data_IF_552116543567
#
_entry.id   IF_552116543567
#
_cell.length_a   1.000
_cell.length_b   1.000
_cell.length_c   1.000
_cell.angle_alpha   90.00
_cell.angle_beta   90.00
_cell.angle_gamma   90.00
#
_symmetry.space_group_name_H-M   'P 1'
#
loop_
_entity.id
_entity.type
_entity.pdbx_description
1 polymer ?
#
# COMPACT_ATOMS: atom_id res chain seq x y z
N UNK A 1 1.83 -8.48 -24.90
CA UNK A 1 2.04 -7.35 -23.72
C UNK A 1 0.65 -7.50 -22.84
N UNK A 2 1.94 -7.37 -21.81
CA UNK A 2 1.72 -7.27 -20.43
C UNK A 2 1.80 -5.83 -19.69
N UNK A 3 2.62 -5.12 -20.25
CA UNK A 3 3.32 -4.35 -19.29
C UNK A 3 2.47 -2.89 -19.14
N UNK A 4 2.25 -2.43 -18.13
CA UNK A 4 0.80 -1.51 -18.01
C UNK A 4 1.01 -0.45 -16.72
N UNK A 5 0.85 0.77 -17.02
CA UNK A 5 1.33 1.85 -16.08
C UNK A 5 -0.32 2.23 -15.57
N UNK A 6 -0.89 1.65 -14.23
CA UNK A 6 -2.09 2.46 -13.67
C UNK A 6 -2.02 3.59 -12.91
N UNK A 7 -2.59 4.07 -12.79
CA UNK A 7 -2.88 5.52 -12.76
C UNK A 7 -4.14 5.72 -12.13
N UNK A 8 -4.70 6.37 -10.86
CA UNK A 8 -5.53 7.04 -9.94
C UNK A 8 -6.43 7.62 -11.08
N UNK A 9 -7.85 7.63 -11.09
CA UNK A 9 -8.23 8.67 -11.39
C UNK A 9 -8.45 10.12 -11.39
N UNK A 10 -7.65 10.32 -10.37
CA UNK A 10 -7.41 11.74 -10.07
C UNK A 10 -5.65 12.38 -10.49
N UNK A 11 -4.98 11.22 -10.42
CA UNK A 11 -3.84 11.47 -11.34
C UNK A 11 -3.87 11.80 -13.04
N UNK A 12 -4.73 10.67 -13.32
CA UNK A 12 -4.74 10.53 -15.01
C UNK A 12 -4.56 11.98 -15.43
N UNK A 13 -5.16 13.08 -15.58
CA UNK A 13 -4.86 14.42 -16.24
C UNK A 13 -3.39 14.89 -15.93
N UNK A 14 -2.68 14.62 -14.83
CA UNK A 14 -1.12 14.64 -14.89
C UNK A 14 -0.27 13.57 -15.33
N UNK A 15 -0.67 12.80 -15.79
CA UNK A 15 -0.30 12.25 -16.88
C UNK A 15 0.18 12.79 -18.56
N UNK A 16 1.46 13.16 -18.30
CA UNK A 16 1.92 13.99 -19.86
C UNK A 16 2.35 12.89 -20.83
N UNK A 17 2.70 11.45 -20.54
CA UNK A 17 2.95 10.79 -22.06
C UNK A 17 3.51 9.45 -20.79
N UNK A 18 3.49 8.27 -22.00
CA UNK A 18 3.81 6.98 -21.96
C UNK A 18 4.52 6.32 -22.74
N UNK A 19 5.70 5.77 -23.09
CA UNK A 19 6.13 5.22 -23.98
C UNK A 19 7.13 3.78 -23.72
N UNK A 20 6.91 2.91 -24.30
CA UNK A 20 7.48 1.57 -24.42
C UNK A 20 8.60 2.38 -24.99
N UNK A 21 10.19 2.01 -24.05
CA UNK A 21 11.66 1.92 -24.70
C UNK A 21 11.82 0.67 -24.84
N UNK A 22 11.93 0.85 -26.19
CA UNK A 22 13.24 -0.73 -26.86
C UNK A 22 14.62 -0.44 -26.71
N UNK A 23 15.23 -1.43 -26.43
CA UNK A 23 16.61 -1.77 -26.46
C UNK A 23 16.90 -1.23 -25.06
N UNK A 24 16.42 -0.81 -23.76
CA UNK A 24 16.86 -1.16 -22.48
C UNK A 24 17.86 -2.77 -22.03
N UNK A 25 18.79 -2.66 -22.69
CA UNK A 25 19.53 -3.89 -22.38
C UNK A 25 19.70 -4.10 -20.96
N UNK A 26 18.35 -4.84 -20.49
CA UNK A 26 18.33 -5.42 -19.34
C UNK A 26 18.37 -6.79 -19.07
N UNK A 27 18.47 -7.64 -20.57
CA UNK A 27 18.57 -9.18 -20.26
C UNK A 27 17.04 -9.89 -19.87
N UNK A 28 16.18 -8.72 -20.58
CA UNK A 28 14.53 -9.66 -20.05
C UNK A 28 14.06 -9.53 -21.16
N UNK A 29 12.81 -10.62 -22.00
CA UNK A 29 12.17 -10.48 -22.75
C UNK A 29 10.92 -9.49 -23.02
N UNK A 30 10.71 -8.47 -21.65
CA UNK A 30 10.11 -7.19 -21.30
C UNK A 30 10.26 -5.91 -22.16
N UNK A 31 9.60 -5.84 -22.45
CA UNK A 31 9.83 -3.84 -22.62
C UNK A 31 9.81 -3.26 -21.87
N UNK A 32 10.67 -1.89 -21.96
CA UNK A 32 10.28 -1.03 -20.27
C UNK A 32 8.97 -0.12 -21.08
N UNK A 33 8.56 0.04 -19.84
CA UNK A 33 7.27 1.10 -20.14
C UNK A 33 7.62 2.38 -19.04
N UNK A 34 7.69 3.58 -19.47
CA UNK A 34 7.88 4.34 -18.48
C UNK A 34 7.09 6.02 -19.54
N UNK A 35 6.00 6.25 -17.44
CA UNK A 35 5.50 7.37 -18.05
C UNK A 35 5.58 8.07 -17.10
N UNK A 36 5.64 9.64 -17.59
CA UNK A 36 5.71 10.89 -17.33
C UNK A 36 4.60 11.43 -16.59
N UNK A 37 4.87 11.85 -15.06
CA UNK A 37 3.51 12.26 -15.05
C UNK A 37 3.97 14.29 -14.24
N UNK A 38 3.45 15.08 -14.09
CA UNK A 38 3.52 16.27 -13.76
C UNK A 38 3.05 16.24 -12.77
N UNK A 39 4.31 16.00 -11.97
CA UNK A 39 3.64 15.75 -10.38
C UNK A 39 3.96 17.17 -10.25
N UNK A 40 2.51 18.79 -9.87
CA UNK A 40 2.22 19.42 -9.61
C UNK A 40 2.58 19.42 -7.66
N UNK A 41 3.91 19.49 -7.16
CA UNK A 41 4.25 19.47 -5.57
C UNK A 41 3.34 21.02 -5.91
N UNK A 42 2.47 21.59 -5.08
CA UNK A 42 2.37 22.07 -3.85
C UNK A 42 2.84 21.30 -3.29
N UNK A 43 4.21 22.03 -2.89
CA UNK A 43 4.53 22.06 -1.72
C UNK A 43 4.05 22.07 -0.47
N UNK A 44 3.40 21.38 0.25
CA UNK A 44 2.36 21.51 0.95
C UNK A 44 2.71 22.76 2.28
N UNK A 45 2.16 23.76 1.31
CA UNK A 45 2.18 25.36 1.67
C UNK A 45 2.42 25.47 2.96
N UNK A 46 3.48 25.86 3.07
CA UNK A 46 4.35 25.48 4.94
C UNK A 46 3.73 24.91 5.66
N UNK A 47 3.55 23.26 5.69
CA UNK A 47 3.00 21.97 6.70
C UNK A 47 2.80 23.47 7.68
N UNK A 48 1.12 23.38 7.59
CA UNK A 48 0.38 24.12 8.21
C UNK A 48 0.39 23.07 9.81
N UNK A 49 1.36 23.47 10.78
CA UNK A 49 1.83 22.73 11.74
C UNK A 49 1.44 21.03 10.87
N UNK A 50 2.76 19.95 10.95
CA UNK A 50 2.52 18.96 10.84
C UNK A 50 1.30 18.55 11.48
N UNK A 51 0.62 17.59 10.05
CA UNK A 51 -0.40 17.20 10.76
C UNK A 51 0.09 15.70 12.18
N UNK A 52 -0.64 15.95 13.17
CA UNK A 52 0.10 15.40 14.73
C UNK A 52 0.05 13.99 14.18
N UNK A 53 1.09 13.14 13.65
CA UNK A 53 0.51 11.41 13.67
C UNK A 53 0.79 11.45 15.59
N UNK A 54 -0.81 11.05 15.36
CA UNK A 54 -1.00 10.69 16.88
C UNK A 54 -0.38 9.39 16.87
N UNK A 55 0.59 8.79 17.23
CA UNK A 55 0.76 7.12 17.33
C UNK A 55 -0.15 6.99 18.67
N UNK A 56 -0.80 6.54 18.74
CA UNK A 56 -2.15 6.28 19.84
C UNK A 56 -0.80 5.17 20.38
N UNK A 57 -0.01 5.53 21.68
CA UNK A 57 0.45 4.60 22.42
C UNK A 57 -0.64 4.14 23.29
N UNK A 58 -1.09 2.54 23.00
CA UNK A 58 -2.12 1.95 23.66
C UNK A 58 -1.63 1.49 24.87
N UNK A 59 -0.22 1.22 25.31
CA UNK A 59 0.44 0.86 26.09
C UNK A 59 0.56 2.05 27.67
N UNK A 60 0.13 3.37 27.15
CA UNK A 60 -0.63 4.42 27.84
C UNK A 60 -1.69 4.61 28.29
N UNK A 61 -2.98 3.81 27.77
CA UNK A 61 -4.18 3.39 27.95
C UNK A 61 -4.19 3.99 29.76
N UNK A 62 -5.03 5.22 30.24
CA UNK A 62 -5.19 5.51 31.36
C UNK A 62 -5.80 4.64 32.37
N UNK A 63 -6.64 3.68 32.24
CA UNK A 63 -7.21 2.40 32.70
C UNK A 63 -6.66 1.65 32.49
N UNK A 64 -6.00 0.92 33.79
CA UNK A 64 -5.22 -0.24 33.78
C UNK A 64 -6.03 -1.66 33.19
N UNK A 65 -7.53 -1.65 33.57
CA UNK A 65 -8.27 -3.14 33.18
C UNK A 65 -8.46 -2.36 31.40
N UNK A 66 -8.84 -1.63 31.30
CA UNK A 66 -9.31 -1.61 29.67
C UNK A 66 -7.50 -1.69 28.63
N UNK A 67 -6.43 -1.28 29.52
CA UNK A 67 -4.94 -1.70 28.60
C UNK A 67 -5.16 -2.81 29.07
N UNK A 68 -5.04 -3.65 29.51
CA UNK A 68 -5.26 -5.13 30.16
C UNK A 68 -5.67 -6.02 29.15
N UNK A 69 -7.33 -5.60 28.85
CA UNK A 69 -8.25 -6.36 28.10
C UNK A 69 -7.84 -6.48 26.62
N UNK A 70 -7.25 -4.47 26.17
CA UNK A 70 -7.23 -4.29 24.61
C UNK A 70 -5.86 -4.74 24.67
N UNK A 71 -5.34 -5.25 25.30
CA UNK A 71 -3.41 -5.85 24.54
C UNK A 71 -3.62 -7.26 24.60
N UNK A 72 -4.42 -7.93 25.88
CA UNK A 72 -4.84 -9.40 25.51
C UNK A 72 -5.52 -9.80 24.13
N UNK A 73 -6.37 -8.80 24.17
CA UNK A 73 -7.14 -9.29 22.40
C UNK A 73 -6.25 -8.77 21.21
N UNK A 74 -5.30 -7.98 21.58
CA UNK A 74 -4.49 -6.95 20.51
C UNK A 74 -3.44 -8.86 20.17
N UNK A 75 -2.97 -9.03 21.34
CA UNK A 75 -1.76 -10.32 20.97
C UNK A 75 -2.60 -11.67 20.74
N UNK A 76 -3.88 -11.86 21.05
CA UNK A 76 -4.43 -12.97 20.25
C UNK A 76 -4.97 -13.18 18.96
N UNK A 77 -5.66 -11.74 18.83
CA UNK A 77 -5.76 -11.24 17.00
C UNK A 77 -4.55 -11.29 16.00
N UNK A 78 -3.06 -10.94 16.81
CA UNK A 78 -1.61 -11.10 16.10
C UNK A 78 -1.46 -12.96 16.22
N UNK A 79 -1.28 -13.52 17.03
CA UNK A 79 -0.80 -14.79 17.58
C UNK A 79 -1.93 -15.88 16.20
N UNK A 80 -2.67 -15.47 15.73
CA UNK A 80 -3.15 -15.90 14.59
C UNK A 80 -3.09 -15.76 12.99
N UNK A 81 -2.18 -14.24 13.39
CA UNK A 81 -1.45 -14.15 11.63
C UNK A 81 -0.20 -15.23 11.54
N UNK A 82 -0.11 -15.99 10.43
CA UNK A 82 1.13 -17.09 9.82
C UNK A 82 2.63 -16.04 10.57
N UNK A 83 2.69 -16.33 10.90
CA UNK A 83 4.24 -16.10 10.97
C UNK A 83 5.45 -16.17 10.04
N UNK A 84 5.02 -17.28 8.81
CA UNK A 84 5.55 -17.42 7.73
C UNK A 84 4.68 -17.07 6.69
N UNK A 85 5.63 -15.94 5.98
CA UNK A 85 4.62 -15.34 4.98
C UNK A 85 4.50 -16.91 4.07
N UNK A 86 3.59 -16.75 3.38
CA UNK A 86 3.25 -17.95 2.72
C UNK A 86 3.93 -17.73 1.06
N UNK A 87 4.14 -18.22 0.34
CA UNK A 87 4.83 -17.77 -1.15
C UNK A 87 3.72 -16.49 -1.45
N UNK A 88 4.47 -15.55 -2.16
CA UNK A 88 4.09 -14.50 -2.53
C UNK A 88 2.20 -14.39 -3.09
N UNK A 89 2.56 -15.79 -3.91
CA UNK A 89 1.57 -15.89 -5.26
C UNK A 89 0.37 -16.87 -4.56
N UNK A 90 0.78 -17.37 -3.19
CA UNK A 90 -0.25 -18.44 -2.10
C UNK A 90 -1.06 -17.13 -1.35
N UNK A 91 -0.36 -16.16 -0.96
CA UNK A 91 -1.10 -14.57 -0.23
C UNK A 91 -2.08 -14.24 -0.91
N UNK A 92 -1.06 -13.91 -2.12
CA UNK A 92 -2.16 -12.94 -3.60
C UNK A 92 -3.80 -13.72 -3.95
N UNK A 93 -3.59 -15.54 -3.81
CA UNK A 93 -4.90 -16.02 -4.62
C UNK A 93 -5.73 -15.73 -2.86
N UNK A 94 -4.78 -16.00 -1.79
CA UNK A 94 -6.00 -15.99 -0.20
C UNK A 94 -6.71 -15.21 -0.34
N UNK A 95 -5.64 -13.57 -0.38
CA UNK A 95 -6.48 -12.14 -0.86
C UNK A 95 -7.34 -11.82 -1.67
N UNK A 96 -7.20 -12.14 -3.05
CA UNK A 96 -8.24 -12.15 -4.20
C UNK A 96 -9.26 -13.00 -3.75
N UNK A 97 -9.42 -14.34 -3.43
CA UNK A 97 -10.56 -14.90 -3.02
C UNK A 97 -11.35 -14.17 -2.05
N UNK A 98 -10.77 -13.72 -1.16
CA UNK A 98 -11.87 -13.22 0.22
C UNK A 98 -12.15 -11.62 -0.58
N UNK A 99 -11.59 -10.50 -1.28
CA UNK A 99 -12.06 -9.40 -1.87
C UNK A 99 -13.39 -9.93 -2.66
N UNK A 100 -13.18 -11.37 -3.34
CA UNK A 100 -14.14 -11.80 -4.78
C UNK A 100 -15.55 -12.18 -3.54
N UNK A 101 -15.27 -13.10 -2.74
CA UNK A 101 -16.40 -13.46 -1.63
C UNK A 101 -17.42 -12.38 -0.97
N UNK A 102 -16.49 -11.12 -0.93
CA UNK A 102 -16.90 -10.00 -0.33
C UNK A 102 -18.09 -9.12 -1.32
N UNK A 103 -18.25 -9.40 -2.62
CA UNK A 103 -18.82 -8.43 -3.61
C UNK A 103 -19.27 -9.45 -4.26
N UNK A 104 -20.77 -9.46 -4.17
CA UNK A 104 -21.80 -10.38 -4.77
C UNK A 104 -22.14 -10.24 -6.39
#
# INVERSE_FOLDING_TARGET
MIDLVIVSSDLRPHVLDTRVKRGAELSTDHHLVVSWIRLRRRMPDRLGRPKRIVRVCWERLADPSVRGVFNSHLRESFNQIPREVGDIESEWTMFSTSIVELWP
#
